data_IF_134737922912
#
_entry.id   IF_134737922912
#
_cell.length_a   1.000
_cell.length_b   1.000
_cell.length_c   1.000
_cell.angle_alpha   90.00
_cell.angle_beta   90.00
_cell.angle_gamma   90.00
#
_symmetry.space_group_name_H-M   'P 1'
#
loop_
_entity.id
_entity.type
_entity.pdbx_description
1 polymer ?
#
# COMPACT_ATOMS: atom_id res chain seq x y z
N UNK A 1 -20.75 17.58 -15.54
CA UNK A 1 -19.44 17.17 -16.68
C UNK A 1 -20.17 16.89 -17.71
N UNK A 2 -21.27 16.60 -18.14
CA UNK A 2 -22.10 16.35 -19.19
C UNK A 2 -22.50 17.69 -20.26
N UNK A 3 -22.03 18.72 -20.01
CA UNK A 3 -21.72 20.03 -20.40
C UNK A 3 -20.49 20.00 -20.88
N UNK A 4 -19.52 19.83 -21.12
CA UNK A 4 -18.48 19.78 -21.39
C UNK A 4 -17.60 19.34 -23.38
N UNK A 5 -18.12 18.35 -23.57
CA UNK A 5 -17.89 18.16 -24.98
C UNK A 5 -19.28 17.81 -26.04
N UNK A 6 -19.85 19.37 -26.30
CA UNK A 6 -20.96 19.06 -26.72
C UNK A 6 -20.64 19.83 -28.14
N UNK A 7 -19.24 20.33 -28.54
CA UNK A 7 -18.62 20.93 -30.20
C UNK A 7 -17.07 20.43 -29.79
N UNK A 8 -16.39 20.26 -31.28
CA UNK A 8 -15.62 20.48 -31.63
C UNK A 8 -14.71 21.43 -30.88
N UNK A 9 -15.12 22.90 -30.89
CA UNK A 9 -14.69 23.45 -30.48
C UNK A 9 -14.38 23.61 -29.18
N UNK A 10 -15.19 22.87 -28.09
CA UNK A 10 -15.29 22.70 -26.43
C UNK A 10 -13.76 21.57 -26.60
N UNK A 11 -13.60 20.67 -27.61
CA UNK A 11 -12.31 20.18 -27.32
C UNK A 11 -11.10 21.28 -27.69
N UNK A 12 -11.33 22.03 -28.30
CA UNK A 12 -10.01 23.07 -28.46
C UNK A 12 -10.11 24.02 -27.41
N UNK A 13 -10.82 24.88 -26.79
CA UNK A 13 -10.60 25.57 -25.47
C UNK A 13 -10.02 24.58 -24.78
N UNK A 14 -10.49 23.36 -24.22
CA UNK A 14 -9.87 22.72 -23.50
C UNK A 14 -8.47 22.38 -23.61
N UNK A 15 -7.91 21.87 -24.74
CA UNK A 15 -6.44 21.55 -25.02
C UNK A 15 -5.67 22.92 -25.20
N UNK A 16 -6.18 24.06 -25.63
CA UNK A 16 -5.87 25.80 -25.22
C UNK A 16 -5.78 26.06 -23.65
N UNK A 17 -6.72 25.87 -22.80
CA UNK A 17 -6.52 25.69 -21.40
C UNK A 17 -5.49 25.15 -20.59
N UNK A 18 -5.48 23.55 -21.45
CA UNK A 18 -4.64 22.58 -20.71
C UNK A 18 -2.85 22.78 -20.97
N UNK A 19 -2.99 23.61 -22.21
CA UNK A 19 -1.51 24.08 -22.38
C UNK A 19 -0.95 25.49 -21.70
N UNK A 20 -2.30 26.54 -21.33
CA UNK A 20 -1.91 27.66 -20.48
C UNK A 20 -1.73 26.88 -19.14
N UNK A 21 -2.54 26.09 -18.36
CA UNK A 21 -2.23 25.69 -17.11
C UNK A 21 -0.79 24.66 -17.13
N UNK A 22 -0.23 24.06 -17.94
CA UNK A 22 1.16 23.30 -18.13
C UNK A 22 2.18 24.47 -17.99
N UNK A 23 1.98 25.34 -18.94
CA UNK A 23 3.24 26.44 -18.62
C UNK A 23 3.17 27.21 -17.84
N UNK A 24 2.05 27.15 -16.83
CA UNK A 24 2.12 28.33 -15.78
C UNK A 24 2.02 27.97 -14.18
N UNK A 25 1.61 26.23 -14.54
CA UNK A 25 1.05 25.27 -12.90
C UNK A 25 1.95 24.47 -13.23
N UNK A 26 2.77 23.69 -14.19
CA UNK A 26 3.66 22.42 -14.08
C UNK A 26 5.25 22.70 -14.47
N UNK A 27 5.52 21.79 -13.46
CA UNK A 27 6.76 21.71 -13.47
C UNK A 27 7.35 21.05 -14.95
N UNK A 28 8.14 21.99 -15.81
CA UNK A 28 8.65 21.59 -16.96
C UNK A 28 9.55 20.17 -16.89
N UNK A 29 9.75 19.95 -16.09
CA UNK A 29 10.73 18.14 -16.18
C UNK A 29 9.70 17.21 -15.39
N UNK A 30 8.48 17.80 -14.87
CA UNK A 30 7.49 16.48 -14.26
C UNK A 30 7.38 15.67 -15.61
N UNK A 31 7.22 14.51 -15.71
CA UNK A 31 6.57 13.47 -16.74
C UNK A 31 5.77 13.75 -16.87
N UNK A 32 4.27 14.21 -16.33
CA UNK A 32 3.18 14.72 -16.15
C UNK A 32 2.86 16.08 -17.07
N UNK A 33 3.78 16.99 -16.85
CA UNK A 33 4.19 17.49 -17.58
C UNK A 33 4.22 17.75 -19.21
N UNK A 34 5.05 16.80 -19.25
CA UNK A 34 6.08 16.37 -20.45
C UNK A 34 4.65 15.52 -21.33
N UNK A 35 4.09 14.97 -20.93
CA UNK A 35 3.08 14.28 -21.08
C UNK A 35 1.85 15.17 -22.15
N UNK A 36 1.06 15.67 -21.32
CA UNK A 36 0.22 16.82 -21.68
C UNK A 36 0.81 17.88 -22.47
N UNK A 37 2.54 18.18 -22.55
CA UNK A 37 2.64 19.00 -23.52
C UNK A 37 2.71 17.77 -25.30
N UNK A 38 3.18 16.67 -24.80
CA UNK A 38 2.92 15.82 -25.86
C UNK A 38 1.85 15.98 -26.77
N UNK A 39 0.27 15.75 -25.66
CA UNK A 39 -0.48 15.75 -26.34
C UNK A 39 -1.35 16.68 -26.82
N UNK A 40 -0.83 18.23 -26.34
CA UNK A 40 -1.16 19.57 -26.91
C UNK A 40 -0.52 19.23 -28.25
N UNK A 41 0.69 19.29 -28.30
CA UNK A 41 1.62 19.17 -29.80
C UNK A 41 0.95 18.29 -30.67
N UNK A 42 0.58 17.20 -30.27
CA UNK A 42 0.24 15.91 -30.79
C UNK A 42 -1.04 16.39 -31.54
N UNK A 43 -2.21 17.29 -31.22
CA UNK A 43 -3.25 17.83 -30.90
C UNK A 43 -3.60 19.09 -31.92
N UNK A 44 -2.63 19.96 -31.89
CA UNK A 44 -1.92 21.23 -32.72
C UNK A 44 -1.81 20.71 -34.19
N UNK A 45 -1.34 19.23 -34.32
CA UNK A 45 -0.71 18.95 -35.25
C UNK A 45 -1.84 18.47 -36.20
N UNK A 46 -3.02 17.98 -35.40
CA UNK A 46 -4.32 17.16 -36.85
C UNK A 46 -4.67 18.11 -37.47
N UNK A 47 -4.90 17.37 -38.76
CA UNK A 47 -6.02 17.96 -39.21
C UNK A 47 -7.43 17.75 -39.25
N UNK A 48 -7.90 18.98 -39.67
CA UNK A 48 -9.45 19.28 -38.78
C UNK A 48 -10.26 17.85 -38.81
N UNK A 49 -10.47 16.58 -40.00
CA UNK A 49 -11.26 16.05 -40.25
C UNK A 49 -10.42 14.88 -39.47
N UNK A 50 -9.41 14.42 -38.79
CA UNK A 50 -8.18 14.25 -38.15
C UNK A 50 -9.45 14.51 -36.27
N UNK A 51 -9.01 15.49 -36.21
CA UNK A 51 -9.82 16.33 -35.49
C UNK A 51 -11.48 15.92 -34.84
N UNK A 52 -11.91 15.80 -36.06
CA UNK A 52 -13.69 15.49 -36.17
C UNK A 52 -13.89 14.16 -36.16
N UNK A 53 -13.06 13.21 -36.07
CA UNK A 53 -12.85 11.97 -36.07
C UNK A 53 -12.86 11.64 -34.38
N UNK A 54 -11.42 11.90 -33.84
CA UNK A 54 -10.49 12.25 -32.61
C UNK A 54 -11.97 12.91 -31.82
N UNK A 55 -13.05 13.38 -32.36
CA UNK A 55 -13.87 13.69 -31.38
C UNK A 55 -15.15 13.39 -30.88
N UNK A 56 -15.63 12.42 -31.73
CA UNK A 56 -16.40 11.57 -32.17
C UNK A 56 -16.02 10.39 -31.03
N UNK A 57 -14.73 9.49 -31.25
CA UNK A 57 -14.14 8.97 -30.63
C UNK A 57 -14.12 9.24 -29.44
N UNK A 58 -13.69 10.22 -28.67
CA UNK A 58 -13.69 10.76 -27.44
C UNK A 58 -15.42 10.53 -26.80
N UNK A 59 -16.11 11.34 -27.50
CA UNK A 59 -17.34 11.05 -27.18
C UNK A 59 -18.42 9.68 -26.99
N UNK A 60 -17.62 8.78 -27.97
CA UNK A 60 -18.41 7.76 -27.80
C UNK A 60 -17.50 6.94 -26.16
N UNK A 61 -16.35 7.01 -26.15
CA UNK A 61 -15.36 6.61 -24.73
C UNK A 61 -16.44 7.19 -23.62
N UNK A 62 -16.92 8.85 -23.66
CA UNK A 62 -17.51 9.46 -22.39
C UNK A 62 -19.07 8.70 -22.46
N UNK A 63 -19.89 8.76 -23.60
CA UNK A 63 -21.07 7.77 -23.35
C UNK A 63 -20.92 6.02 -22.98
N UNK A 64 -19.81 6.12 -23.25
CA UNK A 64 -19.24 4.30 -22.53
C UNK A 64 -19.48 4.29 -21.38
N UNK A 65 -18.32 5.44 -20.96
CA UNK A 65 -18.31 5.27 -19.51
C UNK A 65 -19.11 5.86 -18.42
N UNK A 66 -19.88 6.49 -19.24
CA UNK A 66 -21.22 7.17 -18.69
C UNK A 66 -22.12 5.74 -18.87
N UNK A 67 -22.74 5.37 -19.50
CA UNK A 67 -23.83 4.56 -19.85
C UNK A 67 -23.50 2.84 -18.90
N UNK A 68 -22.27 2.96 -18.62
CA UNK A 68 -21.69 1.14 -18.28
C UNK A 68 -20.29 1.47 -18.23
N UNK A 69 -20.28 2.04 -16.49
CA UNK A 69 -19.19 1.52 -15.84
C UNK A 69 -18.90 -0.15 -15.70
N UNK A 70 -19.88 -0.95 -15.87
CA UNK A 70 -20.14 -2.29 -15.39
C UNK A 70 -20.02 -3.11 -16.57
N UNK A 71 -20.51 -2.48 -17.83
CA UNK A 71 -20.84 -3.07 -19.39
C UNK A 71 -19.54 -3.23 -19.64
N UNK A 72 -18.21 -1.78 -19.69
CA UNK A 72 -17.50 -1.31 -19.89
C UNK A 72 -16.34 -2.49 -19.25
N UNK A 73 -16.43 -2.48 -17.97
CA UNK A 73 -15.65 -3.75 -16.98
C UNK A 73 -16.00 -5.34 -17.54
N UNK A 74 -17.01 -5.53 -18.11
CA UNK A 74 -17.47 -6.74 -18.93
C UNK A 74 -17.17 -6.80 -20.46
N UNK A 75 -17.16 -5.57 -21.22
CA UNK A 75 -16.45 -5.45 -22.44
C UNK A 75 -14.96 -5.62 -22.76
N UNK A 76 -14.33 -5.00 -21.98
CA UNK A 76 -13.38 -4.91 -21.27
C UNK A 76 -12.32 -6.20 -20.53
N UNK A 77 -13.44 -6.80 -19.68
CA UNK A 77 -13.16 -8.89 -19.27
C UNK A 77 -13.22 -9.39 -20.48
N UNK A 78 -14.19 -9.33 -20.91
CA UNK A 78 -14.23 -10.13 -22.34
C UNK A 78 -13.02 -10.06 -23.41
N UNK A 79 -12.05 -8.82 -23.82
CA UNK A 79 -11.13 -8.73 -24.36
C UNK A 79 -9.90 -9.13 -23.73
N UNK A 80 -10.08 -8.56 -22.36
CA UNK A 80 -8.89 -9.08 -21.17
C UNK A 80 -8.35 -10.68 -21.10
N UNK A 81 -9.77 -11.13 -20.97
CA UNK A 81 -9.77 -12.63 -20.78
C UNK A 81 -9.52 -13.23 -22.21
N UNK A 82 -9.63 -12.88 -23.25
CA UNK A 82 -9.44 -13.09 -24.53
C UNK A 82 -7.91 -13.45 -25.06
N UNK A 83 -7.05 -11.75 -24.52
CA UNK A 83 -5.58 -11.52 -24.44
C UNK A 83 -5.11 -12.06 -23.53
N UNK A 84 -5.20 -12.36 -22.22
CA UNK A 84 -4.99 -13.11 -21.35
C UNK A 84 -5.00 -14.82 -21.95
N UNK A 85 -6.06 -15.62 -22.67
CA UNK A 85 -5.87 -16.55 -23.49
C UNK A 85 -4.67 -16.27 -23.97
N UNK A 86 -5.02 -15.88 -25.72
CA UNK A 86 -3.45 -15.86 -26.16
C UNK A 86 -2.13 -15.34 -25.93
N UNK A 87 -2.28 -15.05 -24.76
CA UNK A 87 -0.99 -14.79 -24.10
C UNK A 87 -0.58 -16.11 -23.36
N UNK A 88 -1.72 -16.90 -22.76
CA UNK A 88 -0.91 -17.78 -22.35
C UNK A 88 -0.61 -19.06 -23.65
N UNK A 89 -1.49 -19.37 -24.80
CA UNK A 89 -1.34 -20.00 -25.43
C UNK A 89 -0.31 -19.34 -26.46
N UNK A 90 0.35 -18.45 -26.25
CA UNK A 90 1.63 -18.04 -26.98
C UNK A 90 3.05 -18.63 -26.23
N UNK A 91 2.80 -18.49 -24.85
CA UNK A 91 3.88 -18.49 -24.54
C UNK A 91 3.63 -20.21 -23.37
N UNK A 92 5.05 -21.19 -23.34
CA UNK A 92 5.27 -22.10 -23.15
C UNK A 92 5.26 -21.75 -21.58
N UNK A 93 4.30 -21.14 -20.98
CA UNK A 93 4.08 -21.44 -19.39
C UNK A 93 3.07 -22.72 -18.80
N UNK A 94 3.49 -22.98 -18.03
CA UNK A 94 2.53 -23.97 -17.14
C UNK A 94 1.28 -23.84 -16.76
N UNK A 95 0.23 -24.55 -17.84
CA UNK A 95 -0.94 -24.07 -17.90
C UNK A 95 -1.77 -23.67 -16.36
N UNK A 96 -1.04 -24.61 -14.91
CA UNK A 96 -1.66 -24.05 -13.80
C UNK A 96 -1.60 -21.92 -13.67
N UNK A 97 -0.55 -21.44 -14.29
CA UNK A 97 -0.55 -20.23 -13.85
C UNK A 97 -1.64 -19.58 -14.83
N UNK A 98 -1.74 -19.83 -16.02
CA UNK A 98 -2.82 -19.20 -16.80
C UNK A 98 -4.31 -19.74 -16.15
N UNK A 99 -4.39 -20.45 -15.28
CA UNK A 99 -5.29 -20.81 -14.44
C UNK A 99 -5.98 -20.35 -13.61
N UNK A 100 -4.63 -19.79 -12.38
CA UNK A 100 -4.91 -18.71 -11.48
C UNK A 100 -4.97 -17.43 -12.02
N UNK A 101 -4.36 -16.84 -12.80
CA UNK A 101 -4.58 -15.63 -13.24
C UNK A 101 -6.05 -15.44 -13.93
N UNK A 102 -6.70 -16.80 -14.49
CA UNK A 102 -7.76 -16.92 -14.86
C UNK A 102 -8.73 -16.64 -14.03
N UNK A 103 -8.33 -17.61 -12.45
CA UNK A 103 -9.05 -17.38 -11.37
C UNK A 103 -9.41 -15.86 -10.23
N UNK A 104 -8.30 -15.69 -10.01
CA UNK A 104 -8.21 -13.74 -9.88
C UNK A 104 -8.63 -13.21 -10.44
N UNK A 105 -8.56 -13.12 -12.03
CA UNK A 105 -9.77 -11.95 -12.70
C UNK A 105 -11.11 -12.29 -12.81
N UNK A 106 -12.16 -13.98 -12.27
CA UNK A 106 -13.02 -13.80 -12.15
C UNK A 106 -13.70 -13.44 -10.60
N UNK A 107 -12.35 -13.79 -9.34
CA UNK A 107 -12.70 -12.98 -8.54
C UNK A 107 -12.79 -11.81 -8.46
N UNK A 108 -12.07 -10.96 -9.12
CA UNK A 108 -12.23 -9.32 -9.45
C UNK A 108 -13.39 -9.18 -10.15
N UNK A 109 -14.43 -9.74 -10.85
CA UNK A 109 -15.68 -9.84 -11.39
C UNK A 109 -16.77 -10.53 -10.52
N UNK A 110 -16.26 -10.67 -9.30
CA UNK A 110 -17.29 -11.15 -8.44
C UNK A 110 -18.26 -12.32 -9.29
N UNK A 111 -17.41 -13.53 -10.27
CA UNK A 111 -17.96 -14.83 -10.88
C UNK A 111 -16.91 -15.97 -9.70
N UNK A 112 -17.48 -15.78 -8.25
CA UNK A 112 -17.03 -16.93 -7.50
C UNK A 112 -17.32 -18.30 -7.91
N UNK A 113 -18.41 -18.75 -9.03
CA UNK A 113 -18.11 -19.99 -8.97
C UNK A 113 -17.31 -20.33 -10.19
N UNK A 114 -17.24 -19.43 -11.03
CA UNK A 114 -16.23 -19.23 -11.97
C UNK A 114 -14.71 -19.07 -11.80
N UNK A 115 -14.51 -18.71 -10.70
CA UNK A 115 -13.23 -18.37 -9.83
C UNK A 115 -12.45 -19.56 -9.56
N UNK A 116 -13.58 -19.89 -8.47
CA UNK A 116 -13.37 -21.52 -8.19
C UNK A 116 -13.30 -22.58 -8.87
N UNK A 117 -14.34 -22.77 -9.83
CA UNK A 117 -13.30 -23.86 -11.00
C UNK A 117 -11.96 -23.64 -11.56
N UNK A 118 -12.08 -22.55 -12.47
CA UNK A 118 -10.75 -22.22 -12.64
C UNK A 118 -9.34 -22.71 -11.57
N UNK A 119 -9.47 -22.27 -10.29
CA UNK A 119 -8.72 -22.48 -8.97
C UNK A 119 -8.78 -24.03 -8.69
N UNK A 120 -9.88 -24.98 -8.97
CA UNK A 120 -9.99 -26.30 -8.39
C UNK A 120 -8.95 -26.89 -9.85
N UNK A 121 -9.05 -26.02 -10.73
CA UNK A 121 -8.20 -27.00 -12.38
C UNK A 121 -6.42 -26.12 -11.85
N UNK A 122 -6.50 -25.31 -11.42
CA UNK A 122 -5.35 -24.79 -11.36
C UNK A 122 -4.93 -25.75 -9.72
N UNK A 123 -5.34 -26.15 -9.08
CA UNK A 123 -4.59 -26.96 -8.07
C UNK A 123 -4.24 -28.46 -8.69
N UNK A 124 -5.41 -28.80 -9.42
CA UNK A 124 -5.26 -30.75 -9.81
C UNK A 124 -3.53 -30.18 -10.63
N UNK A 125 -3.44 -29.76 -11.37
CA UNK A 125 -2.48 -29.42 -12.29
C UNK A 125 -0.79 -28.84 -11.43
N UNK A 126 -1.25 -28.35 -10.37
CA UNK A 126 -0.13 -28.11 -9.80
C UNK A 126 0.43 -28.80 -8.76
N UNK A 127 -0.24 -30.04 -8.53
CA UNK A 127 -0.06 -30.87 -7.34
C UNK A 127 0.34 -31.66 -8.44
N UNK A 128 0.33 -32.32 -9.57
CA UNK A 128 0.43 -33.18 -10.60
C UNK A 128 2.51 -32.66 -10.84
N UNK A 129 2.59 -31.67 -11.34
CA UNK A 129 3.39 -30.92 -11.46
C UNK A 129 4.50 -30.41 -9.75
N UNK A 130 4.20 -31.08 -9.16
CA UNK A 130 5.09 -30.27 -7.67
C UNK A 130 4.93 -29.53 -7.33
N UNK A 131 4.41 -28.56 -8.27
CA UNK A 131 4.83 -27.00 -7.87
C UNK A 131 4.66 -26.13 -6.86
N UNK A 132 5.50 -26.21 -5.35
CA UNK A 132 4.77 -25.42 -4.21
C UNK A 132 4.43 -23.86 -4.22
N UNK A 133 5.16 -23.64 -5.41
CA UNK A 133 4.71 -22.05 -5.34
C UNK A 133 3.45 -21.77 -5.82
N UNK A 134 3.62 -22.59 -7.35
CA UNK A 134 1.87 -22.34 -7.36
C UNK A 134 0.82 -22.60 -6.01
N UNK A 135 0.91 -24.16 -5.49
CA UNK A 135 -0.05 -24.24 -4.18
C UNK A 135 -0.17 -23.19 -3.59
N UNK A 136 0.83 -22.55 -3.03
CA UNK A 136 0.64 -21.17 -2.39
C UNK A 136 -0.01 -20.32 -2.74
N UNK A 137 0.01 -19.84 -4.27
CA UNK A 137 -0.87 -19.11 -4.68
C UNK A 137 -2.39 -19.24 -4.81
N UNK A 138 -2.08 -20.55 -5.05
CA UNK A 138 -3.60 -20.99 -5.09
C UNK A 138 -4.20 -21.13 -3.66
N UNK A 139 -3.52 -21.38 -2.41
CA UNK A 139 -4.07 -21.52 -1.04
C UNK A 139 -4.27 -19.94 -0.51
N UNK A 140 -3.86 -19.17 -1.17
CA UNK A 140 -4.03 -17.61 -1.42
C UNK A 140 -5.32 -17.41 -1.78
N UNK A 141 -5.69 -17.42 -3.05
CA UNK A 141 -6.91 -17.28 -3.53
C UNK A 141 -8.12 -17.86 -2.51
N UNK A 142 -8.15 -19.34 -2.73
CA UNK A 142 -8.77 -20.27 -1.75
C UNK A 142 -9.07 -19.17 -0.12
N UNK A 143 -8.02 -18.66 0.37
CA UNK A 143 -8.65 -17.76 1.26
C UNK A 143 -9.52 -16.83 0.93
N UNK A 144 -8.84 -15.79 -0.03
CA UNK A 144 -9.87 -14.65 -0.71
C UNK A 144 -11.44 -15.13 -1.11
N UNK A 145 -11.46 -16.53 -1.93
CA UNK A 145 -12.84 -16.73 -2.15
C UNK A 145 -13.40 -17.27 -1.00
N UNK A 146 -12.82 -17.57 0.33
CA UNK A 146 -13.58 -17.90 1.72
C UNK A 146 -13.96 -16.39 2.76
N UNK A 147 -12.87 -15.40 2.48
CA UNK A 147 -13.67 -14.07 2.87
C UNK A 147 -14.29 -13.53 2.17
N UNK A 148 -14.76 -13.60 0.60
CA UNK A 148 -15.81 -13.14 0.15
C UNK A 148 -17.13 -14.10 0.15
N UNK A 149 -16.98 -15.42 0.88
CA UNK A 149 -18.17 -16.09 0.46
C UNK A 149 -18.96 -15.61 2.02
N UNK A 150 -18.35 -15.20 3.20
CA UNK A 150 -19.05 -14.84 4.09
C UNK A 150 -18.92 -15.88 5.53
N UNK A 151 -18.39 -16.79 5.35
CA UNK A 151 -17.52 -17.47 6.50
C UNK A 151 -16.94 -16.93 7.19
N UNK A 152 -16.98 -16.35 8.20
CA UNK A 152 -16.03 -15.14 8.85
C UNK A 152 -15.05 -15.97 9.58
N UNK A 153 -15.59 -17.49 10.40
CA UNK A 153 -14.94 -17.94 11.36
C UNK A 153 -13.85 -18.69 10.38
N UNK A 154 -14.67 -19.75 9.47
CA UNK A 154 -13.91 -20.36 8.05
C UNK A 154 -12.63 -19.52 7.79
N UNK A 155 -12.81 -18.52 7.27
CA UNK A 155 -11.88 -17.73 7.01
C UNK A 155 -10.53 -16.93 7.78
N UNK A 156 -11.38 -17.03 9.12
CA UNK A 156 -10.19 -16.60 9.81
C UNK A 156 -9.53 -17.79 10.26
N UNK A 157 -9.58 -19.05 10.55
CA UNK A 157 -9.07 -19.89 10.92
C UNK A 157 -8.18 -20.45 9.42
N UNK A 158 -8.79 -20.37 8.62
CA UNK A 158 -8.28 -20.76 7.08
C UNK A 158 -6.60 -19.34 6.72
N UNK A 159 -7.14 -18.54 7.02
CA UNK A 159 -6.28 -17.46 6.60
C UNK A 159 -5.22 -17.33 7.75
N UNK A 160 -5.15 -17.82 8.86
CA UNK A 160 -4.31 -17.78 9.80
C UNK A 160 -3.35 -18.82 9.62
N UNK A 161 -3.86 -20.16 9.42
CA UNK A 161 -2.92 -21.19 8.94
C UNK A 161 -2.28 -20.86 7.66
N UNK A 162 -2.50 -20.04 6.57
CA UNK A 162 -1.95 -19.73 5.45
C UNK A 162 -0.91 -18.75 6.02
N UNK A 163 -0.77 -17.74 6.72
CA UNK A 163 0.07 -16.91 7.76
C UNK A 163 1.22 -17.58 7.89
N UNK A 164 0.73 -18.89 9.18
CA UNK A 164 1.54 -19.75 9.54
C UNK A 164 2.44 -20.42 8.23
N UNK A 165 1.91 -20.79 7.48
CA UNK A 165 2.57 -22.01 6.15
C UNK A 165 3.69 -20.75 5.51
N UNK A 166 3.10 -19.27 5.49
CA UNK A 166 4.26 -18.69 4.49
C UNK A 166 5.03 -18.02 5.27
N UNK A 167 5.14 -17.87 6.53
CA UNK A 167 5.92 -17.04 7.36
C UNK A 167 7.70 -17.79 6.81
N UNK A 168 7.36 -19.03 6.81
CA UNK A 168 9.13 -19.50 6.27
C UNK A 168 9.51 -19.64 5.10
N UNK A 169 9.15 -18.72 3.84
CA UNK A 169 9.50 -18.80 2.82
C UNK A 169 8.76 -17.78 2.08
N UNK A 170 7.84 -17.30 2.39
CA UNK A 170 7.03 -15.99 1.43
C UNK A 170 6.18 -15.17 1.72
N UNK A 171 7.06 -13.74 2.07
CA UNK A 171 7.14 -12.40 2.91
C UNK A 171 5.82 -11.72 2.26
N UNK A 172 5.70 -11.96 0.81
CA UNK A 172 4.63 -11.02 0.30
C UNK A 172 3.14 -11.69 -0.03
N UNK A 173 3.32 -13.42 0.42
CA UNK A 173 1.96 -14.10 0.21
C UNK A 173 1.67 -14.09 2.49
N UNK A 174 2.67 -13.85 3.43
CA UNK A 174 2.13 -13.53 5.31
C UNK A 174 1.50 -12.89 4.99
N UNK A 175 2.33 -11.11 4.06
CA UNK A 175 1.78 -9.63 4.35
C UNK A 175 0.53 -9.84 3.70
N UNK A 176 0.21 -10.46 2.72
CA UNK A 176 -1.39 -10.66 1.93
C UNK A 176 -2.15 -11.27 2.99
N UNK A 177 -1.96 -12.85 3.44
CA UNK A 177 -2.65 -13.00 4.75
C UNK A 177 -2.91 -12.48 5.71
N UNK A 178 -1.86 -11.30 6.43
CA UNK A 178 -2.33 -10.54 7.32
C UNK A 178 -3.30 -9.01 6.52
N UNK A 179 -3.00 -8.81 5.09
CA UNK A 179 -4.35 -7.88 5.08
C UNK A 179 -5.50 -8.66 4.71
N UNK A 180 -5.83 -9.69 4.49
CA UNK A 180 -6.83 -10.70 4.29
C UNK A 180 -7.13 -10.70 5.59
N UNK A 181 -6.64 -11.06 6.81
CA UNK A 181 -7.05 -11.13 8.37
C UNK A 181 -7.58 -9.74 9.33
N UNK A 182 -7.12 -8.42 8.81
CA UNK A 182 -7.31 -7.48 8.83
C UNK A 182 -8.82 -7.51 8.43
N UNK A 183 -9.09 -7.76 6.93
CA UNK A 183 -10.74 -7.81 6.06
C UNK A 183 -11.45 -8.29 7.33
N UNK A 184 -11.42 -8.98 8.02
CA UNK A 184 -12.10 -10.35 8.73
C UNK A 184 -12.44 -9.62 9.76
N UNK A 185 -11.21 -9.79 10.51
CA UNK A 185 -11.48 -8.77 11.68
C UNK A 185 -12.13 -7.44 12.18
N UNK A 186 -13.22 -7.00 11.63
CA UNK A 186 -13.53 -5.78 11.03
C UNK A 186 -13.86 -5.35 12.65
N UNK A 187 -13.31 -4.00 12.82
CA UNK A 187 -13.82 -2.58 13.87
C UNK A 187 -12.63 -3.39 14.71
N UNK A 188 -11.29 -2.62 15.32
CA UNK A 188 -11.01 -2.98 16.57
C UNK A 188 -9.15 -2.79 16.45
N UNK A 189 -8.69 -3.06 17.98
CA UNK A 189 -7.61 -3.06 17.84
C UNK A 189 -6.78 -4.39 17.12
N UNK A 190 -7.77 -5.54 17.37
CA UNK A 190 -6.77 -6.94 16.47
C UNK A 190 -6.86 -6.67 15.27
N UNK A 191 -7.15 -5.82 14.44
CA UNK A 191 -7.08 -5.16 13.15
C UNK A 191 -6.22 -4.42 12.87
N UNK A 192 -5.58 -3.25 13.38
CA UNK A 192 -4.31 -2.97 13.61
C UNK A 192 -3.25 -3.63 13.93
N UNK A 193 -3.30 -4.54 14.55
CA UNK A 193 -2.07 -5.24 14.68
C UNK A 193 -1.89 -5.58 14.05
N UNK A 194 -3.12 -6.62 13.36
CA UNK A 194 -2.41 -7.37 11.92
C UNK A 194 -2.27 -6.44 10.72
N UNK A 195 -2.54 -5.09 10.91
CA UNK A 195 -2.29 -4.27 9.71
C UNK A 195 -0.52 -3.68 9.89
N UNK A 196 -0.37 -3.83 11.48
CA UNK A 196 1.46 -3.29 11.60
C UNK A 196 2.28 -4.56 11.35
N UNK A 197 1.45 -5.67 11.76
CA UNK A 197 2.51 -6.97 10.98
C UNK A 197 2.78 -6.98 9.73
N UNK A 198 1.75 -6.41 8.86
CA UNK A 198 1.49 -6.84 7.64
C UNK A 198 2.45 -5.71 7.03
N UNK A 199 2.46 -4.50 7.17
CA UNK A 199 3.73 -3.35 6.92
C UNK A 199 4.99 -3.61 7.50
N UNK A 200 5.52 -4.49 8.42
CA UNK A 200 6.47 -4.21 8.58
C UNK A 200 7.01 -5.25 7.76
N UNK A 201 6.36 -6.74 7.28
CA UNK A 201 7.06 -7.22 6.41
C UNK A 201 6.78 -6.77 5.01
N UNK A 202 5.87 -5.56 4.66
CA UNK A 202 6.11 -4.35 3.44
C UNK A 202 6.96 -4.12 3.71
N UNK A 203 7.74 -3.34 4.39
CA UNK A 203 8.97 -2.03 4.72
C UNK A 203 10.19 -3.44 4.50
N UNK A 204 9.85 -4.34 5.56
CA UNK A 204 11.27 -5.22 5.43
C UNK A 204 12.30 -5.83 4.22
N UNK A 205 10.90 -6.43 3.29
CA UNK A 205 11.08 -7.15 2.29
C UNK A 205 11.08 -5.52 0.44
N UNK A 206 10.72 -4.70 1.06
CA UNK A 206 10.34 -3.78 0.09
C UNK A 206 9.11 -4.26 -0.83
N UNK A 207 7.82 -5.17 -0.19
CA UNK A 207 6.93 -5.76 -1.11
C UNK A 207 5.59 -4.93 -0.50
N UNK A 208 4.65 -4.32 -1.57
CA UNK A 208 3.61 -4.36 -1.15
C UNK A 208 3.29 -2.87 -0.32
N UNK A 209 3.85 -2.47 -0.07
CA UNK A 209 4.05 -0.69 0.61
C UNK A 209 2.94 -0.50 0.18
N UNK A 210 2.63 0.13 -1.05
CA UNK A 210 1.03 1.26 -1.43
C UNK A 210 -0.37 0.32 -0.81
N UNK A 211 -0.32 -0.87 -0.76
CA UNK A 211 -1.37 -2.29 -0.30
C UNK A 211 -1.63 -1.66 1.18
N UNK A 212 -0.38 -1.50 1.53
CA UNK A 212 -0.88 -1.84 3.10
C UNK A 212 -0.86 -0.67 3.74
N UNK A 213 -0.82 0.50 3.06
CA UNK A 213 -1.22 2.08 3.51
C UNK A 213 -2.16 2.27 3.17
N UNK A 214 -2.90 1.98 1.58
CA UNK A 214 -4.21 1.99 1.88
C UNK A 214 -4.89 0.79 2.84
N UNK A 215 -4.50 -0.47 3.09
CA UNK A 215 -5.81 -1.31 4.09
C UNK A 215 -5.50 -0.25 5.74
N UNK A 216 -4.32 0.19 5.89
CA UNK A 216 -4.04 0.98 7.06
C UNK A 216 -5.35 2.81 6.87
N UNK A 217 -5.41 3.39 5.48
CA UNK A 217 -6.45 3.97 5.19
C UNK A 217 -7.89 3.99 5.58
N UNK A 218 -8.21 2.54 4.65
CA UNK A 218 -9.49 2.48 4.52
C UNK A 218 -9.86 1.63 6.12
N UNK A 219 -8.90 1.03 7.30
CA UNK A 219 -8.88 0.92 8.51
C UNK A 219 -9.65 2.20 9.50
N UNK A 220 -8.89 3.21 9.38
CA UNK A 220 -8.97 4.25 9.48
C UNK A 220 -10.48 4.79 8.99
N UNK A 221 -10.78 4.97 8.17
CA UNK A 221 -12.04 4.98 7.76
C UNK A 221 -13.41 4.74 8.24
N UNK A 222 -12.88 3.41 8.65
CA UNK A 222 -14.14 2.83 9.20
C UNK A 222 -14.43 3.28 10.79
N UNK A 223 -13.44 3.17 11.33
CA UNK A 223 -13.40 3.62 12.37
C UNK A 223 -13.27 5.79 12.81
N UNK A 224 -13.86 6.14 11.29
CA UNK A 224 -14.35 7.55 11.51
C UNK A 224 -13.02 8.79 11.45
N UNK A 225 -12.07 8.42 11.21
CA UNK A 225 -11.18 9.19 11.53
C UNK A 225 -10.32 9.47 10.19
N UNK A 226 -11.22 10.17 9.29
CA UNK A 226 -10.94 10.78 7.88
C UNK A 226 -9.31 11.29 7.60
N UNK A 227 -8.94 12.22 8.27
CA UNK A 227 -8.04 12.79 8.53
C UNK A 227 -6.38 12.25 8.67
N UNK A 228 -6.14 10.04 9.62
CA UNK A 228 -5.46 9.59 9.50
C UNK A 228 -5.60 9.11 8.14
N UNK A 229 -7.05 8.15 7.66
CA UNK A 229 -7.43 7.81 6.62
C UNK A 229 -6.68 8.23 5.12
N UNK A 230 -6.78 9.98 5.41
CA UNK A 230 -6.16 10.74 4.47
C UNK A 230 -4.40 10.57 4.26
N UNK A 231 -4.00 11.12 5.37
CA UNK A 231 -2.59 10.63 4.99
C UNK A 231 -1.79 9.14 5.14
N UNK A 232 -2.56 8.08 5.31
CA UNK A 232 -2.40 6.74 5.06
C UNK A 232 -2.47 6.87 3.16
N UNK A 233 -3.48 7.35 3.13
CA UNK A 233 -3.84 7.57 1.06
C UNK A 233 -2.73 7.81 0.43
N UNK A 234 -2.14 9.05 0.77
CA UNK A 234 -1.41 9.86 0.37
C UNK A 234 0.71 8.95 0.75
N UNK A 235 0.45 8.79 1.98
CA UNK A 235 1.39 8.13 1.91
C UNK A 235 1.67 6.89 0.79
N UNK A 236 0.45 6.26 0.74
CA UNK A 236 0.53 4.95 -0.82
C UNK A 236 0.78 5.99 -2.07
N UNK A 237 0.71 7.11 -1.97
CA UNK A 237 1.00 7.77 -3.15
C UNK A 237 2.16 8.89 -3.83
N UNK A 238 2.66 8.42 -2.62
CA UNK A 238 4.03 9.86 -2.21
C UNK A 238 5.26 8.58 -3.44
N UNK A 239 5.50 9.73 -4.01
CA UNK A 239 6.71 9.42 -5.23
C UNK A 239 8.06 9.41 -4.72
N UNK A 240 8.18 9.98 -3.34
CA UNK A 240 9.78 10.44 -3.14
C UNK A 240 9.86 9.71 -1.31
N UNK A 241 10.93 9.37 -1.06
CA UNK A 241 10.93 9.16 0.31
C UNK A 241 11.19 10.17 1.31
N UNK A 242 11.32 11.47 1.13
CA UNK A 242 11.17 12.73 1.26
C UNK A 242 9.63 13.07 1.96
N UNK A 243 8.63 12.82 0.98
CA UNK A 243 7.22 12.73 0.78
C UNK A 243 6.54 12.36 1.67
N UNK A 244 7.52 10.58 1.71
CA UNK A 244 6.89 9.42 2.51
C UNK A 244 7.05 9.77 4.21
N UNK A 245 8.36 10.38 4.32
CA UNK A 245 9.07 10.71 5.90
C UNK A 245 8.15 12.13 6.20
N UNK A 246 7.95 13.03 5.71
CA UNK A 246 7.09 14.17 6.09
C UNK A 246 5.06 13.43 6.23
N UNK A 247 4.68 13.01 5.62
CA UNK A 247 3.73 11.93 5.88
C UNK A 247 3.55 11.06 6.18
N UNK A 248 4.51 10.55 7.00
CA UNK A 248 4.80 10.11 8.44
C UNK A 248 5.16 10.55 9.76
N UNK A 249 5.73 11.76 9.68
CA UNK A 249 5.77 12.39 10.35
C UNK A 249 4.26 12.68 11.10
N UNK A 250 3.62 13.26 10.03
CA UNK A 250 2.43 13.68 10.32
C UNK A 250 1.23 12.82 11.04
N UNK A 251 1.18 11.45 10.06
CA UNK A 251 0.82 11.01 10.83
C UNK A 251 0.88 10.41 12.29
N UNK A 252 2.17 10.41 12.85
CA UNK A 252 2.34 10.24 14.22
C UNK A 252 2.29 11.25 14.63
N UNK A 253 2.20 12.68 14.90
CA UNK A 253 1.13 13.72 15.42
C UNK A 253 -0.07 13.60 15.15
N UNK A 254 -0.93 12.80 14.21
CA UNK A 254 -2.43 13.00 14.12
C UNK A 254 -2.56 12.00 15.54
N UNK A 255 -1.96 10.55 15.14
CA UNK A 255 -1.82 9.31 16.19
C UNK A 255 -2.19 10.05 17.57
N UNK A 256 -0.59 10.61 17.86
CA UNK A 256 -0.51 11.11 19.32
C UNK A 256 -1.50 11.99 19.77
N UNK A 257 -2.27 13.20 18.82
CA UNK A 257 -2.83 14.03 19.52
C UNK A 257 -4.62 13.24 19.34
N UNK A 258 -4.73 12.05 18.92
CA UNK A 258 -6.04 11.52 18.93
C UNK A 258 -5.47 10.87 20.14
N UNK A 259 -4.60 9.89 20.79
CA UNK A 259 -4.44 9.24 22.02
C UNK A 259 -4.46 9.73 22.95
N UNK A 260 -3.68 11.37 23.29
CA UNK A 260 -3.79 12.08 24.77
C UNK A 260 -5.02 12.99 24.70
N UNK A 261 -6.46 12.97 23.56
CA UNK A 261 -7.67 13.18 23.70
C UNK A 261 -8.38 12.19 24.17
N UNK A 262 -8.28 10.56 23.44
CA UNK A 262 -9.22 9.83 23.68
C UNK A 262 -8.98 9.15 25.03
N UNK A 263 -8.94 9.70 26.67
CA UNK A 263 -9.33 9.61 27.31
C UNK A 263 -10.69 9.84 28.04
N UNK A 264 -11.62 9.41 27.08
CA UNK A 264 -13.18 9.23 26.91
C UNK A 264 -13.63 7.87 26.74
N UNK A 265 -14.57 7.62 28.04
CA UNK A 265 -14.63 5.71 27.94
C UNK A 265 -15.37 5.06 26.94
N UNK A 266 -15.27 5.71 26.03
CA UNK A 266 -16.02 5.30 24.26
C UNK A 266 -14.68 4.68 23.36
N UNK A 267 -13.33 4.60 23.71
CA UNK A 267 -12.33 4.35 22.53
C UNK A 267 -11.50 4.08 23.15
N UNK A 268 -11.21 2.95 23.45
CA UNK A 268 -9.78 2.17 24.22
C UNK A 268 -9.45 1.65 23.25
N UNK A 269 -8.65 2.60 22.19
CA UNK A 269 -8.59 2.66 20.93
C UNK A 269 -7.64 2.37 20.53
N UNK A 270 -5.91 2.84 21.81
CA UNK A 270 -4.92 3.15 21.08
C UNK A 270 -4.08 2.86 22.48
N UNK A 271 -3.52 1.49 22.42
CA UNK A 271 -2.13 1.06 23.88
C UNK A 271 -1.26 2.40 23.88
N UNK A 272 -1.30 2.99 24.83
CA UNK A 272 -0.48 3.77 25.62
C UNK A 272 1.11 4.29 25.57
N UNK A 273 1.63 2.38 24.90
CA UNK A 273 2.89 2.36 24.31
C UNK A 273 3.01 2.87 23.01
N UNK A 274 2.20 3.72 22.08
CA UNK A 274 2.08 4.16 21.22
C UNK A 274 2.14 5.82 21.46
N UNK A 275 1.78 6.13 22.34
CA UNK A 275 1.51 7.83 22.85
C UNK A 275 3.01 8.10 23.80
N UNK A 276 4.07 7.42 24.10
CA UNK A 276 5.44 7.89 24.40
C UNK A 276 6.47 7.94 23.29
N UNK A 277 6.03 6.94 22.27
CA UNK A 277 7.35 6.80 21.49
C UNK A 277 7.00 8.00 20.42
N UNK A 278 5.78 8.78 20.32
CA UNK A 278 5.64 10.04 19.45
C UNK A 278 6.64 11.43 20.09
N UNK A 279 6.16 11.31 21.45
CA UNK A 279 7.12 11.87 22.16
C UNK A 279 8.40 12.13 22.28
N UNK A 280 8.98 10.99 22.20
CA UNK A 280 10.58 11.07 22.17
C UNK A 280 10.80 10.84 20.51
N UNK A 281 10.09 10.65 19.32
CA UNK A 281 9.91 10.80 18.39
C UNK A 281 10.61 12.27 17.76
N UNK A 282 9.38 13.47 18.72
CA UNK A 282 9.90 14.79 18.55
C UNK A 282 10.62 15.74 19.09
N UNK A 283 11.26 14.69 20.23
CA UNK A 283 12.69 15.29 20.81
C UNK A 283 13.90 14.94 20.18
N UNK A 284 13.92 13.47 19.32
CA UNK A 284 14.70 13.45 18.80
C UNK A 284 15.09 14.58 16.86
N UNK A 285 14.15 14.72 16.26
CA UNK A 285 14.18 15.68 15.50
C UNK A 285 14.90 17.19 15.58
N UNK A 286 14.63 17.40 16.82
CA UNK A 286 15.16 18.54 17.34
C UNK A 286 16.96 18.20 17.52
N UNK A 287 17.15 17.48 17.69
CA UNK A 287 18.76 17.16 17.86
C UNK A 287 19.23 16.46 16.78
N UNK A 288 18.31 16.11 15.79
CA UNK A 288 18.92 15.97 14.42
C UNK A 288 19.21 17.24 13.63
N UNK A 289 18.51 18.28 13.61
CA UNK A 289 18.25 19.41 12.95
C UNK A 289 18.61 21.08 13.71
N UNK A 290 19.55 20.72 15.16
CA UNK A 290 20.09 21.97 15.61
C UNK A 290 21.65 22.36 15.51
N UNK A 291 22.48 23.03 14.98
CA UNK A 291 23.22 23.50 15.01
C UNK A 291 24.29 22.66 15.49
N UNK A 292 25.89 22.34 14.76
CA UNK A 292 26.86 22.08 14.91
C UNK A 292 27.24 21.86 13.46
N UNK A 293 27.74 22.41 12.69
CA UNK A 293 28.37 22.13 11.23
C UNK A 293 29.66 21.55 11.21
N UNK A 294 29.53 20.44 12.36
CA UNK A 294 30.74 19.27 12.17
C UNK A 294 29.98 18.24 12.68
N UNK A 295 29.77 16.78 12.42
CA UNK A 295 28.97 15.91 12.90
C UNK A 295 30.76 15.06 13.15
N UNK A 296 31.15 15.06 14.10
CA UNK A 296 32.32 13.82 14.93
C UNK A 296 32.26 12.55 14.34
N UNK A 297 32.74 12.11 13.94
CA UNK A 297 32.02 10.52 12.99
C UNK A 297 31.86 9.73 14.07
N UNK A 298 32.03 10.14 15.42
CA UNK A 298 31.55 9.11 16.36
C UNK A 298 30.42 9.60 17.01
N UNK A 299 29.27 10.62 16.85
CA UNK A 299 28.28 11.01 16.61
C UNK A 299 27.58 10.30 15.93
N UNK A 300 28.26 9.75 14.56
CA UNK A 300 27.34 9.26 13.65
C UNK A 300 27.03 7.74 13.50
N UNK A 301 27.79 7.08 14.66
CA UNK A 301 27.91 5.86 14.61
C UNK A 301 27.27 5.58 16.06
N UNK A 302 27.10 6.81 16.61
CA UNK A 302 25.87 6.47 17.81
C UNK A 302 24.67 6.56 17.39
N UNK A 303 24.48 7.61 16.64
CA UNK A 303 22.98 8.04 15.92
C UNK A 303 22.53 6.71 15.17
N UNK A 304 23.66 5.93 14.45
CA UNK A 304 23.43 4.45 13.70
C UNK A 304 22.85 3.35 14.71
N UNK A 305 23.88 3.34 16.19
CA UNK A 305 22.89 1.94 17.29
C UNK A 305 22.02 2.34 17.76
N UNK A 306 21.20 3.57 17.87
CA UNK A 306 20.30 4.25 18.26
C UNK A 306 18.98 3.37 17.31
N UNK A 307 19.14 4.21 16.18
CA UNK A 307 18.35 4.08 14.64
C UNK A 307 18.56 2.65 14.68
N UNK A 308 19.15 1.83 14.82
CA UNK A 308 19.09 0.14 14.49
C UNK A 308 18.52 -0.27 15.97
N UNK A 309 18.86 0.09 17.00
CA UNK A 309 17.86 -0.61 18.28
C UNK A 309 16.43 -0.09 17.75
N UNK A 310 16.29 1.19 17.52
CA UNK A 310 15.02 1.16 17.04
C UNK A 310 14.14 0.76 16.14
N UNK A 311 15.03 0.82 15.10
CA UNK A 311 14.34 -0.36 13.73
C UNK A 311 14.15 -2.03 14.50
N UNK A 312 14.79 -2.42 14.88
CA UNK A 312 14.25 -3.95 15.80
C UNK A 312 13.22 -3.83 16.32
N UNK A 313 13.11 -2.87 17.12
CA UNK A 313 11.77 -2.51 17.98
C UNK A 313 10.68 -2.59 17.41
N UNK A 314 10.88 -1.36 16.42
CA UNK A 314 9.77 -1.45 15.52
C UNK A 314 9.26 -2.85 14.61
N UNK A 315 10.14 -3.42 14.17
CA UNK A 315 10.39 -4.58 13.81
C UNK A 315 10.15 -6.16 15.04
N UNK A 316 9.57 -5.65 15.85
CA UNK A 316 9.30 -6.61 17.04
C UNK A 316 10.11 -7.05 17.32
N UNK A 317 11.50 -7.31 17.24
CA UNK A 317 12.83 -8.38 17.79
C UNK A 317 13.54 -7.52 18.57
N UNK A 318 12.60 -7.87 19.72
CA UNK A 318 12.72 -7.22 21.25
C UNK A 318 13.90 -7.29 22.23
N UNK A 319 14.41 -8.83 21.60
CA UNK A 319 15.68 -9.44 22.09
C UNK A 319 16.75 -8.65 21.86
N UNK A 320 16.58 -8.87 20.38
CA UNK A 320 18.09 -8.11 20.18
C UNK A 320 17.83 -6.70 19.54
N UNK A 321 16.62 -5.85 20.24
CA UNK A 321 16.70 -4.47 20.82
C UNK A 321 17.58 -4.19 22.06
N UNK A 322 16.95 -5.14 22.45
CA UNK A 322 17.49 -5.05 23.84
C UNK A 322 18.58 -5.60 24.27
N UNK A 323 19.49 -6.22 23.71
CA UNK A 323 21.06 -6.24 23.23
C UNK A 323 21.98 -5.27 22.89
N UNK A 324 21.46 -4.18 21.70
CA UNK A 324 21.90 -3.38 21.04
C UNK A 324 21.27 -2.05 22.41
N UNK A 325 20.60 -1.93 22.90
CA UNK A 325 20.45 -0.73 24.10
C UNK A 325 21.10 -0.69 25.33
N UNK A 326 21.62 -2.18 25.50
CA UNK A 326 22.15 -2.88 26.57
C UNK A 326 23.63 -2.10 26.27
N UNK A 327 24.61 -2.63 25.20
CA UNK A 327 25.70 -1.95 24.79
C UNK A 327 25.58 -0.41 24.76
N UNK A 328 24.60 -0.10 24.20
CA UNK A 328 24.37 1.48 24.41
C UNK A 328 24.81 1.86 25.73
N UNK A 329 23.83 1.69 26.36
CA UNK A 329 24.30 1.74 28.30
C UNK A 329 25.27 1.60 28.82
N UNK A 330 25.76 0.74 28.40
CA UNK A 330 27.33 0.31 29.39
C UNK A 330 28.13 0.66 28.29
N UNK A 331 28.61 1.11 27.29
CA UNK A 331 29.68 1.61 26.63
C UNK A 331 29.94 3.00 27.21
N UNK A 332 31.06 3.18 27.63
CA UNK A 332 31.95 4.38 28.71
C UNK A 332 31.67 5.75 27.41
N UNK A 333 32.18 5.59 26.38
CA UNK A 333 32.40 6.44 25.63
C UNK A 333 30.69 6.87 24.95
N UNK A 334 29.72 6.83 25.25
CA UNK A 334 28.35 7.11 24.49
C UNK A 334 27.70 8.42 25.67
N UNK A 335 27.42 9.44 24.67
CA UNK A 335 26.81 10.72 25.18
C UNK A 335 26.06 10.01 26.23
N UNK A 336 25.68 10.79 27.26
CA UNK A 336 25.02 10.84 28.81
C UNK A 336 23.43 10.58 28.03
N UNK A 337 23.24 11.03 26.80
CA UNK A 337 21.96 11.67 26.28
C UNK A 337 21.22 10.61 25.50
N UNK A 338 22.57 9.65 25.13
CA UNK A 338 22.09 8.34 24.38
C UNK A 338 21.84 7.49 25.46
N UNK A 339 22.44 7.07 26.49
CA UNK A 339 22.46 6.13 27.86
C UNK A 339 21.32 6.70 28.03
N UNK A 340 20.52 7.82 28.31
CA UNK A 340 19.20 8.16 29.28
C UNK A 340 18.44 7.97 28.00
N UNK A 341 18.06 7.75 26.92
CA UNK A 341 17.50 7.30 25.79
C UNK A 341 17.32 6.07 25.90
N UNK A 342 18.20 5.50 25.82
CA UNK A 342 18.21 3.88 25.93
C UNK A 342 18.11 3.34 27.23
N UNK A 343 18.40 3.75 27.96
CA UNK A 343 17.51 3.41 29.83
C UNK A 343 16.27 3.77 29.41
N UNK A 344 15.76 4.67 28.83
CA UNK A 344 14.15 4.87 28.82
C UNK A 344 13.77 3.47 27.72
N UNK A 345 13.98 3.36 26.69
CA UNK A 345 13.82 2.37 25.56
C UNK A 345 13.68 0.95 26.56
N UNK A 346 14.71 0.56 27.18
CA UNK A 346 14.71 -0.66 28.17
C UNK A 346 14.01 -0.55 29.17
N UNK A 347 13.52 0.75 29.72
CA UNK A 347 12.57 0.59 30.71
C UNK A 347 10.94 0.09 30.10
N UNK A 348 10.70 0.25 28.93
CA UNK A 348 9.53 -0.45 28.15
C UNK A 348 9.82 -1.53 27.44
N UNK A 349 10.91 -2.03 27.80
CA UNK A 349 11.23 -3.59 26.92
C UNK A 349 11.20 -4.68 28.02
N UNK A 350 10.84 -3.95 29.32
CA UNK A 350 10.45 -4.82 30.84
C UNK A 350 9.07 -5.53 30.83
#
# INVERSE_FOLDING_TARGET
MDEHLESIDTLHVFFDKMRKQVGEQMDEESILGVFVRRCCLAFARMEFYIVGSFFNECRQALRVMRNDLDLVRQRESTRSLSSLRQFFDRHTAPGHHALLHMSAWHTRLQMTNDARSALDEALHIARDLQDTRALEFIACWECKLLVESGSELEAKHAVRAFIESAERKNAVMQATGYLMLCELQNEGIAGFETLVRARALAVEHDTQRAATWLAHSRAWLRVKCPLLALLFAQSARSRTERELAQTHELVMECQFQLCGRIAHPTVEFIDPVCTDSVRNTREWLRVANKDTGVVDAEIADECAKLQNARRLIVAGFVAEATCVLNEIVHCPAMPDRAILIAREMLSYLG
#
